data_IF_911265370707
#
_entry.id   IF_911265370707
#
_cell.length_a   1.000
_cell.length_b   1.000
_cell.length_c   1.000
_cell.angle_alpha   90.00
_cell.angle_beta   90.00
_cell.angle_gamma   90.00
#
_symmetry.space_group_name_H-M   'P 1'
#
loop_
_entity.id
_entity.type
_entity.pdbx_description
1 polymer ?
#
# COMPACT_ATOMS: atom_id res chain seq x y z
N UNK A 1 62.14 3.23 -22.15
CA UNK A 1 61.56 3.50 -20.68
C UNK A 1 60.59 3.09 -20.60
N UNK A 2 60.19 1.48 -19.46
CA UNK A 2 58.93 1.12 -19.65
C UNK A 2 57.79 2.00 -18.52
N UNK A 3 56.99 2.18 -19.18
CA UNK A 3 55.46 2.37 -18.85
C UNK A 3 55.04 1.82 -17.59
N UNK A 4 55.00 2.53 -16.05
CA UNK A 4 54.62 1.70 -14.76
C UNK A 4 53.05 1.51 -14.91
N UNK A 5 52.65 0.97 -15.91
CA UNK A 5 50.93 0.48 -15.89
C UNK A 5 50.55 -0.07 -14.76
N UNK A 6 51.22 -1.13 -14.35
CA UNK A 6 50.90 -1.91 -13.12
C UNK A 6 50.20 -1.34 -12.08
N UNK A 7 51.04 -0.30 -11.60
CA UNK A 7 50.23 0.71 -10.53
C UNK A 7 48.41 1.07 -10.85
N UNK A 8 48.32 1.36 -11.99
CA UNK A 8 47.03 1.78 -12.92
C UNK A 8 45.92 0.32 -12.47
N UNK A 9 46.32 -0.92 -13.39
CA UNK A 9 45.47 -1.68 -13.24
C UNK A 9 44.93 -2.01 -11.67
N UNK A 10 45.96 -2.05 -10.77
CA UNK A 10 45.76 -2.54 -9.44
C UNK A 10 44.81 -1.62 -9.06
N UNK A 11 44.98 -0.43 -9.10
CA UNK A 11 43.75 0.45 -8.78
C UNK A 11 42.33 0.50 -9.60
N UNK A 12 42.53 -0.27 -10.44
CA UNK A 12 41.37 -0.68 -11.62
C UNK A 12 40.30 -1.58 -10.87
N UNK A 13 41.17 -2.86 -10.43
CA UNK A 13 40.25 -3.84 -9.84
C UNK A 13 40.29 -3.69 -8.88
N UNK A 14 40.61 -2.78 -7.57
CA UNK A 14 40.32 -2.69 -6.54
C UNK A 14 38.80 -2.01 -6.27
N UNK A 15 38.48 -0.77 -7.48
CA UNK A 15 37.13 -0.69 -7.29
C UNK A 15 36.24 -1.22 -7.85
N UNK A 16 36.35 -2.66 -8.55
CA UNK A 16 35.25 -3.26 -8.71
C UNK A 16 34.94 -4.15 -7.98
N UNK A 17 36.26 -4.40 -7.20
CA UNK A 17 35.93 -5.48 -6.03
C UNK A 17 35.10 -5.05 -4.99
N UNK A 18 34.95 -4.00 -4.50
CA UNK A 18 34.43 -3.02 -3.31
C UNK A 18 32.80 -2.60 -3.83
N UNK A 19 32.88 -2.40 -4.72
CA UNK A 19 31.55 -0.96 -5.44
C UNK A 19 30.56 -1.78 -5.28
N UNK A 20 30.34 -3.22 -5.21
CA UNK A 20 28.60 -3.22 -5.56
C UNK A 20 28.13 -3.65 -4.38
N UNK A 21 27.76 -3.14 -3.36
CA UNK A 21 26.09 -2.98 -2.28
C UNK A 21 24.84 -3.50 -3.19
N UNK A 22 24.87 -4.71 -3.34
CA UNK A 22 23.55 -5.15 -3.86
C UNK A 22 22.63 -4.59 -2.68
N UNK A 23 22.21 -3.81 -2.75
CA UNK A 23 20.93 -3.11 -1.60
C UNK A 23 19.36 -3.61 -2.95
N UNK A 24 19.41 -4.85 -2.47
CA UNK A 24 17.99 -5.25 -3.56
C UNK A 24 16.94 -4.76 -2.82
N UNK A 25 16.33 -3.23 -3.85
CA UNK A 25 15.09 -2.85 -3.26
C UNK A 25 14.12 -3.51 -3.22
N UNK A 26 13.97 -4.89 -2.04
CA UNK A 26 12.53 -4.81 -1.40
C UNK A 26 12.15 -3.68 -1.24
N UNK A 27 11.25 -3.37 -1.84
CA UNK A 27 10.31 -2.28 -1.53
C UNK A 27 9.56 -2.14 0.03
N UNK A 28 9.59 -1.59 0.59
CA UNK A 28 9.45 -1.83 1.98
C UNK A 28 7.79 -1.64 1.67
N UNK A 29 6.91 -2.64 2.14
CA UNK A 29 5.59 -2.99 2.02
C UNK A 29 4.75 -1.74 2.52
N UNK A 30 4.58 -0.85 1.88
CA UNK A 30 4.01 0.61 2.35
C UNK A 30 3.09 0.42 2.51
N UNK A 31 2.03 -0.09 2.20
CA UNK A 31 0.56 -0.93 2.79
C UNK A 31 0.59 -2.44 3.31
N UNK A 32 0.15 -2.49 4.41
CA UNK A 32 -0.15 -3.75 4.87
C UNK A 32 -2.04 -4.43 4.85
N UNK A 33 -2.29 -5.30 4.70
CA UNK A 33 -3.89 -5.35 4.62
C UNK A 33 -3.94 -6.57 5.64
N UNK A 34 -4.82 -6.57 6.04
CA UNK A 34 -5.45 -7.57 7.38
C UNK A 34 -6.68 -7.85 7.64
N UNK A 35 -7.23 -9.11 8.38
CA UNK A 35 -8.58 -8.95 8.86
C UNK A 35 -9.52 -8.94 7.94
N UNK A 36 -9.48 -9.28 6.73
CA UNK A 36 -10.74 -9.13 5.30
C UNK A 36 -11.52 -10.29 5.79
N UNK A 37 -12.91 -9.87 5.91
CA UNK A 37 -13.83 -10.03 6.21
C UNK A 37 -14.97 -9.91 4.88
N UNK A 38 -15.53 -10.43 4.44
CA UNK A 38 -17.16 -10.09 3.51
C UNK A 38 -18.32 -10.92 4.45
N UNK A 39 -19.52 -9.83 4.65
CA UNK A 39 -20.34 -10.10 5.07
C UNK A 39 -21.80 -9.92 3.50
N UNK A 40 -22.27 -11.09 3.57
CA UNK A 40 -22.97 -11.45 2.35
C UNK A 40 -24.39 -10.22 3.11
N UNK A 41 -25.03 -10.01 2.05
CA UNK A 41 -26.58 -9.71 2.00
C UNK A 41 -27.55 -10.71 2.52
N UNK A 42 -29.23 -10.28 3.11
CA UNK A 42 -30.01 -10.93 3.12
C UNK A 42 -29.96 -11.79 1.62
N UNK A 43 -30.61 -13.22 1.43
CA UNK A 43 -30.90 -13.71 0.36
C UNK A 43 -31.66 -13.15 -0.73
N UNK A 44 -32.24 -11.70 -0.38
CA UNK A 44 -32.70 -11.73 -1.41
C UNK A 44 -31.84 -10.22 -2.41
N UNK A 45 -30.68 -9.75 -1.14
CA UNK A 45 -29.71 -8.76 -1.64
C UNK A 45 -28.97 -8.91 -2.59
N UNK A 46 -28.64 -8.14 -3.74
CA UNK A 46 -27.80 -7.80 -4.67
C UNK A 46 -26.14 -7.21 -4.20
N UNK A 47 -26.42 -6.60 -2.68
CA UNK A 47 -25.41 -6.41 -2.16
C UNK A 47 -24.74 -6.84 -1.19
N UNK A 48 -23.45 -7.02 -0.70
CA UNK A 48 -22.45 -7.29 0.37
C UNK A 48 -21.57 -6.36 0.24
N UNK A 49 -21.12 -6.47 1.66
CA UNK A 49 -20.00 -5.48 2.20
C UNK A 49 -18.90 -6.33 2.25
N UNK A 50 -17.79 -5.33 2.28
CA UNK A 50 -15.98 -5.88 2.64
C UNK A 50 -15.91 -4.92 3.98
N UNK A 51 -15.28 -5.82 4.65
CA UNK A 51 -14.14 -4.90 6.00
C UNK A 51 -12.97 -5.55 6.05
N UNK A 52 -11.45 -4.49 6.34
CA UNK A 52 -10.10 -4.78 6.36
C UNK A 52 -9.93 -3.79 7.02
N UNK A 53 -8.77 -4.08 7.58
CA UNK A 53 -7.33 -3.60 8.11
C UNK A 53 -6.75 -3.01 7.11
N UNK A 54 -6.07 -1.61 6.98
CA UNK A 54 -5.20 -1.12 6.34
C UNK A 54 -4.42 -0.38 7.22
N UNK A 55 -2.69 -0.89 7.08
CA UNK A 55 -2.04 -0.51 8.13
C UNK A 55 -0.76 0.72 6.88
N UNK A 56 -0.65 2.14 7.13
CA UNK A 56 0.76 2.39 6.56
C UNK A 56 1.95 2.70 7.40
N UNK A 57 2.91 1.76 6.72
CA UNK A 57 4.18 1.89 7.03
C UNK A 57 5.08 3.25 7.03
N UNK A 58 4.64 3.66 5.90
CA UNK A 58 5.46 5.07 5.28
C UNK A 58 5.33 6.03 5.98
N UNK A 59 6.61 6.57 5.96
CA UNK A 59 6.19 8.05 6.31
C UNK A 59 5.44 9.32 5.63
N UNK A 60 4.95 8.60 4.59
CA UNK A 60 3.91 9.29 4.19
C UNK A 60 2.69 9.49 4.08
N UNK A 61 1.33 10.18 3.76
CA UNK A 61 -0.29 9.60 3.66
C UNK A 61 -0.14 8.66 2.29
N UNK A 62 -1.02 7.84 2.46
CA UNK A 62 -1.28 7.02 1.29
C UNK A 62 -2.64 7.61 1.10
N UNK A 63 -2.77 7.41 -0.34
CA UNK A 63 -4.57 7.84 -1.31
C UNK A 63 -4.47 6.59 -1.40
N UNK A 64 -5.56 5.62 -1.68
CA UNK A 64 -6.35 4.67 -2.17
C UNK A 64 -7.37 5.36 -2.79
N UNK A 65 -7.22 5.16 -4.43
CA UNK A 65 -8.18 6.09 -4.95
C UNK A 65 -8.96 4.94 -5.99
N UNK A 66 -8.37 3.48 -5.81
CA UNK A 66 -9.03 2.47 -6.98
C UNK A 66 -9.44 0.88 -5.96
N UNK A 67 -10.63 0.32 -6.16
CA UNK A 67 -10.91 -0.42 -5.73
C UNK A 67 -11.83 -1.68 -6.76
N UNK A 68 -11.55 -2.22 -6.55
CA UNK A 68 -12.59 -3.72 -7.70
C UNK A 68 -12.43 -5.04 -6.51
N UNK A 69 -13.93 -5.53 -7.32
CA UNK A 69 -14.16 -6.91 -7.21
C UNK A 69 -14.69 -7.83 -7.84
N UNK A 70 -13.94 -9.18 -8.33
CA UNK A 70 -14.29 -9.43 -10.08
C UNK A 70 -15.69 -10.02 -10.37
N UNK A 71 -16.21 -9.95 -8.80
CA UNK A 71 -17.63 -10.57 -8.92
C UNK A 71 -18.60 -9.38 -8.80
N UNK A 72 -18.47 -8.09 -8.79
CA UNK A 72 -19.20 -6.95 -8.58
C UNK A 72 -18.90 -6.07 -9.95
N UNK A 73 -20.57 -5.59 -10.16
CA UNK A 73 -19.96 -4.79 -11.23
C UNK A 73 -19.89 -3.20 -10.82
N UNK A 74 -19.78 -2.56 -9.61
CA UNK A 74 -19.57 -1.46 -8.81
C UNK A 74 -19.43 -2.03 -7.26
N UNK A 75 -17.99 -1.28 -6.79
CA UNK A 75 -17.47 -1.19 -5.36
C UNK A 75 -17.77 -0.01 -5.14
N UNK A 76 -17.75 0.76 -4.26
CA UNK A 76 -17.89 1.94 -3.55
C UNK A 76 -17.30 1.64 -2.08
N UNK A 77 -16.85 2.97 -1.11
CA UNK A 77 -16.50 2.94 -0.24
C UNK A 77 -16.78 4.04 0.59
N UNK A 78 -17.54 2.98 1.68
CA UNK A 78 -18.32 3.97 2.78
C UNK A 78 -17.88 4.31 4.12
N UNK A 79 -17.21 5.99 4.45
CA UNK A 79 -17.26 6.12 5.65
C UNK A 79 -18.44 6.39 6.50
N UNK A 80 -18.33 5.94 7.67
CA UNK A 80 -19.29 6.31 9.01
C UNK A 80 -18.99 7.06 9.50
N UNK A 81 -20.62 8.25 9.65
CA UNK A 81 -19.71 10.12 9.50
C UNK A 81 -21.29 9.70 10.66
N UNK A 82 -21.15 10.45 12.13
CA UNK A 82 -21.98 11.35 12.89
C UNK A 82 -22.50 12.40 12.08
N UNK A 83 -23.78 12.57 11.97
CA UNK A 83 -24.20 14.07 11.44
C UNK A 83 -25.82 14.23 12.03
N UNK A 84 -25.63 15.55 13.02
CA UNK A 84 -27.01 15.97 13.38
C UNK A 84 -27.16 14.73 14.23
N UNK A 85 -25.88 14.12 15.01
CA UNK A 85 -26.79 13.27 16.24
C UNK A 85 -26.95 11.45 15.71
N UNK A 86 -27.14 11.33 14.28
CA UNK A 86 -27.42 10.45 13.66
C UNK A 86 -26.10 9.64 12.65
N UNK A 87 -25.78 8.06 12.88
CA UNK A 87 -24.90 8.03 12.50
C UNK A 87 -25.64 7.25 10.79
N UNK A 88 -24.80 8.21 9.93
CA UNK A 88 -25.12 7.78 8.30
C UNK A 88 -23.63 7.43 7.52
N UNK A 89 -24.16 6.71 6.83
CA UNK A 89 -22.67 6.41 5.64
C UNK A 89 -22.64 6.98 4.55
N UNK A 90 -21.55 7.64 4.28
CA UNK A 90 -21.68 8.09 2.67
C UNK A 90 -20.14 7.80 2.06
N UNK A 91 -20.58 7.82 0.49
CA UNK A 91 -19.83 7.54 -0.74
C UNK A 91 -18.84 7.90 -0.60
N UNK A 92 -17.22 7.67 -0.34
CA UNK A 92 -16.19 8.52 -0.42
C UNK A 92 -15.48 7.81 -1.81
N UNK A 93 -14.93 8.62 -2.49
CA UNK A 93 -14.48 8.52 -4.05
C UNK A 93 -12.97 7.94 -3.43
N UNK A 94 -12.18 8.00 -2.34
CA UNK A 94 -10.69 7.66 -2.36
C UNK A 94 -10.70 7.87 -0.82
N UNK A 95 -9.98 6.95 -0.16
CA UNK A 95 -9.37 6.98 0.93
C UNK A 95 -8.23 7.18 1.17
N UNK A 96 -7.69 7.93 2.40
CA UNK A 96 -6.36 8.50 3.07
C UNK A 96 -6.32 7.54 4.21
N UNK A 97 -5.24 6.91 4.22
CA UNK A 97 -4.76 6.31 5.03
C UNK A 97 -3.54 6.96 5.60
N UNK A 98 -3.45 8.31 6.90
CA UNK A 98 -2.02 8.91 6.91
C UNK A 98 -1.21 8.23 7.62
N UNK A 99 0.03 8.32 7.38
CA UNK A 99 1.73 8.32 7.41
C UNK A 99 1.93 7.31 9.61
N UNK A 100 2.06 6.41 9.04
CA UNK A 100 2.50 5.43 10.49
C UNK A 100 1.33 4.82 11.16
N UNK A 101 0.33 4.93 10.53
CA UNK A 101 -1.34 4.75 10.91
C UNK A 101 -2.02 3.54 10.41
N UNK A 102 -2.90 2.70 11.22
CA UNK A 102 -3.50 1.78 11.37
C UNK A 102 -5.02 2.30 11.19
N UNK A 103 -6.13 1.73 10.13
CA UNK A 103 -7.07 1.93 9.69
C UNK A 103 -8.33 1.21 9.52
N UNK A 104 -9.62 0.99 9.76
CA UNK A 104 -10.15 -0.25 9.63
C UNK A 104 -11.14 0.72 8.94
N UNK A 105 -11.71 -0.47 7.78
CA UNK A 105 -12.69 0.53 6.66
C UNK A 105 -13.86 -0.25 5.71
N UNK A 106 -14.68 0.15 5.43
CA UNK A 106 -15.84 -0.80 4.84
C UNK A 106 -16.11 -0.10 3.29
N UNK A 107 -16.47 -1.15 2.23
CA UNK A 107 -16.33 -1.30 1.27
C UNK A 107 -17.68 -1.92 0.96
#
# INVERSE_FOLDING_TARGET
MPQNNALLTFLLIFFIAFGVDKKGSQSEQVLSFSNAVVKLGPPSSKVASAYLDISNHSDSDCVIDKFSFPYSQRVELHESMLHMDMMKMRVNKNLVVLAKQKSSWNL
#
